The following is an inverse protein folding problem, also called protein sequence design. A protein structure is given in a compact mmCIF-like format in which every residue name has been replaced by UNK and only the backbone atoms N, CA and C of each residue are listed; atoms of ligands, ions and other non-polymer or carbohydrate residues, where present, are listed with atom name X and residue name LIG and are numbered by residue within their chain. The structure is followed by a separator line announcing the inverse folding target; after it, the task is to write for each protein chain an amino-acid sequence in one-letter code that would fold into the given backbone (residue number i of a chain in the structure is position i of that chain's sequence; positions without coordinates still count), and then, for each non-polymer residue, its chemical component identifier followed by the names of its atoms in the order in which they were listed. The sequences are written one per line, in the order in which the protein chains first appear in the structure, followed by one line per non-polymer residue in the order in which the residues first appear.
data_IF_207988798327
#
_entry.id   IF_207988798327
#
_cell.length_a   1.000
_cell.length_b   1.000
_cell.length_c   1.000
_cell.angle_alpha   90.00
_cell.angle_beta   90.00
_cell.angle_gamma   90.00
#
_symmetry.space_group_name_H-M   'P 1'
#
loop_
_entity.id
_entity.type
_entity.pdbx_description
1 polymer ?
#
# COMPACT_ATOMS: atom_id res chain seq x y z
N UNK A 1 -2.09 19.10 5.20
CA UNK A 1 -1.51 17.56 5.38
C UNK A 1 -2.42 16.58 6.46
N UNK A 2 -2.82 15.74 5.88
CA UNK A 2 -3.62 14.83 7.27
C UNK A 2 -2.92 13.39 7.51
N UNK A 3 -2.48 12.67 8.26
CA UNK A 3 -2.15 11.07 8.70
C UNK A 3 -1.97 11.21 10.05
N UNK A 4 -1.87 9.59 10.29
CA UNK A 4 -2.30 9.14 11.41
C UNK A 4 -1.00 9.22 12.38
N UNK A 5 -1.13 9.33 13.69
CA UNK A 5 0.28 9.56 14.80
C UNK A 5 -0.64 8.63 15.94
N UNK A 6 0.22 7.32 16.74
CA UNK A 6 0.59 6.51 17.61
C UNK A 6 1.30 7.30 18.63
N UNK A 7 1.24 8.24 19.32
CA UNK A 7 1.89 9.18 20.08
C UNK A 7 2.53 8.16 20.88
N UNK A 8 2.30 7.45 21.97
CA UNK A 8 2.54 6.34 22.69
C UNK A 8 3.81 5.82 22.36
N UNK A 9 4.15 5.37 20.63
CA UNK A 9 5.16 4.78 20.37
C UNK A 9 6.03 5.60 19.45
N UNK A 10 5.56 6.79 19.69
CA UNK A 10 6.61 8.05 18.17
C UNK A 10 6.17 7.46 17.16
N UNK A 11 4.92 6.81 16.60
CA UNK A 11 5.24 6.49 15.12
C UNK A 11 3.79 7.65 14.28
N UNK A 12 4.62 8.08 13.01
CA UNK A 12 3.67 8.43 12.64
C UNK A 12 3.01 7.50 11.29
N UNK A 13 2.16 7.94 10.63
CA UNK A 13 1.20 6.61 9.78
C UNK A 13 0.74 7.92 8.72
N UNK A 14 1.70 7.36 7.69
CA UNK A 14 1.22 8.17 6.35
C UNK A 14 0.85 7.57 5.22
N UNK A 15 -0.16 8.03 4.44
CA UNK A 15 -0.68 7.25 3.25
C UNK A 15 -0.03 8.03 1.93
N UNK A 16 0.45 7.49 1.37
CA UNK A 16 1.02 8.48 -0.01
C UNK A 16 -0.30 8.83 -1.06
N UNK A 17 -1.20 7.84 -0.95
CA UNK A 17 -2.32 8.48 -1.89
C UNK A 17 -2.97 9.45 -1.42
N UNK A 18 -3.20 9.79 -0.15
CA UNK A 18 -3.35 11.46 0.48
C UNK A 18 -2.56 12.76 -0.05
N UNK A 19 -1.64 12.53 -0.80
CA UNK A 19 -0.67 13.63 -1.47
C UNK A 19 -0.43 13.37 -2.83
N UNK A 20 -0.58 11.63 -3.26
CA UNK A 20 -0.51 11.91 -4.96
C UNK A 20 -1.19 10.69 -4.81
N UNK A 21 -2.40 10.40 -4.56
CA UNK A 21 -3.57 9.22 -4.64
C UNK A 21 -4.41 9.48 -6.16
N UNK A 22 -4.42 8.63 -6.85
CA UNK A 22 -5.13 8.26 -7.94
C UNK A 22 -6.45 9.35 -7.66
N UNK A 23 -7.43 9.31 -6.70
CA UNK A 23 -8.40 10.09 -6.51
C UNK A 23 -8.46 11.93 -6.67
N UNK A 24 -7.17 12.08 -6.14
CA UNK A 24 -6.45 13.80 -6.48
C UNK A 24 -6.56 14.10 -7.66
N UNK A 25 -6.95 13.30 -8.66
CA UNK A 25 -6.77 13.42 -10.38
C UNK A 25 -7.77 13.21 -10.96
N UNK A 26 -8.64 13.96 -11.88
CA UNK A 26 -9.50 13.70 -12.41
C UNK A 26 -9.21 12.96 -13.65
N UNK A 27 -10.04 11.96 -14.30
CA UNK A 27 -9.40 10.74 -14.86
C UNK A 27 -8.78 11.31 -16.41
N UNK A 28 -9.46 12.48 -16.86
CA UNK A 28 -8.86 13.39 -17.85
C UNK A 28 -8.07 13.61 -17.74
N UNK A 29 -7.10 13.97 -16.25
CA UNK A 29 -6.00 15.10 -15.96
C UNK A 29 -5.29 13.93 -15.68
N UNK A 30 -5.02 12.79 -15.55
CA UNK A 30 -4.16 11.60 -15.57
C UNK A 30 -3.14 11.88 -16.24
N UNK A 31 -1.77 11.71 -16.00
CA UNK A 31 -0.60 11.97 -16.88
C UNK A 31 0.65 11.15 -16.35
N UNK A 32 0.73 10.20 -16.18
CA UNK A 32 2.08 9.17 -15.52
C UNK A 32 3.37 10.01 -15.38
N UNK A 33 3.78 11.05 -16.98
CA UNK A 33 4.57 11.51 -17.03
C UNK A 33 5.25 12.36 -16.02
N UNK A 34 4.00 13.43 -15.21
CA UNK A 34 4.38 14.74 -15.24
C UNK A 34 4.05 14.56 -13.81
N UNK A 35 3.23 13.55 -13.18
CA UNK A 35 2.86 13.24 -11.81
C UNK A 35 3.93 13.51 -11.09
N UNK A 36 4.11 14.03 -9.65
CA UNK A 36 5.17 13.64 -8.51
C UNK A 36 4.44 13.53 -7.38
N UNK A 37 5.81 12.95 -6.51
CA UNK A 37 5.48 12.08 -5.53
C UNK A 37 5.68 13.14 -4.16
N UNK A 38 6.05 14.66 -4.71
CA UNK A 38 6.53 15.96 -3.67
C UNK A 38 5.68 15.72 -2.46
N UNK A 39 4.67 15.75 -2.53
CA UNK A 39 3.78 15.74 -1.19
C UNK A 39 4.28 14.71 -0.75
N UNK A 40 4.05 13.43 -0.42
CA UNK A 40 4.70 12.78 0.06
C UNK A 40 6.30 12.91 0.93
N UNK A 41 7.19 13.71 0.53
CA UNK A 41 8.19 13.89 1.29
C UNK A 41 8.17 14.97 2.17
N UNK A 42 7.27 15.90 1.67
CA UNK A 42 6.28 17.36 2.43
C UNK A 42 5.62 16.59 4.13
N UNK A 43 5.17 15.57 3.39
CA UNK A 43 4.54 14.90 5.05
C UNK A 43 5.63 13.91 5.67
N UNK A 44 6.39 13.34 5.37
CA UNK A 44 7.76 12.90 5.89
C UNK A 44 8.29 14.16 6.63
N UNK A 45 8.75 15.09 5.74
CA UNK A 45 9.59 16.14 6.48
C UNK A 45 8.32 16.77 8.01
N UNK A 46 7.22 17.34 7.72
CA UNK A 46 6.50 17.06 8.62
C UNK A 46 5.96 16.77 9.64
N UNK A 47 6.11 15.29 9.27
CA UNK A 47 6.42 14.40 10.55
C UNK A 47 7.39 13.88 11.25
N UNK A 48 8.93 14.29 10.92
CA UNK A 48 9.98 14.59 11.52
C UNK A 48 10.20 15.66 12.20
N UNK A 49 9.84 16.67 11.73
CA UNK A 49 9.48 17.98 12.53
C UNK A 49 8.60 18.29 13.78
N UNK A 50 7.84 17.18 13.69
CA UNK A 50 6.73 16.92 14.81
C UNK A 50 7.90 15.59 15.80
N UNK A 51 8.71 14.92 15.56
CA UNK A 51 9.61 14.76 16.66
C UNK A 51 9.45 12.56 16.26
N UNK A 52 8.54 12.60 15.50
CA UNK A 52 8.47 11.22 14.61
C UNK A 52 9.30 10.39 13.85
N UNK A 53 10.56 10.05 14.26
CA UNK A 53 11.51 9.18 13.94
C UNK A 53 11.06 7.66 13.73
N UNK A 54 10.12 7.18 13.64
CA UNK A 54 9.36 5.66 13.12
C UNK A 54 8.26 6.56 12.26
N UNK A 55 8.02 5.65 10.90
CA UNK A 55 7.61 6.27 10.24
C UNK A 55 6.88 5.36 9.23
N UNK A 56 5.26 4.78 9.09
CA UNK A 56 4.94 3.76 8.30
C UNK A 56 4.31 4.58 7.16
N UNK A 57 4.47 4.07 6.69
CA UNK A 57 4.43 4.68 4.99
C UNK A 57 3.16 3.58 3.98
N UNK A 58 1.89 3.58 4.07
CA UNK A 58 1.52 3.22 2.89
C UNK A 58 1.45 3.76 1.54
N UNK A 59 1.77 2.53 0.55
CA UNK A 59 1.80 3.16 -0.94
C UNK A 59 0.91 2.47 -1.49
N UNK A 60 -0.28 2.22 -1.20
CA UNK A 60 -1.66 2.19 -2.25
C UNK A 60 -2.00 3.03 -2.82
N UNK A 61 -2.90 2.85 -4.11
CA UNK A 61 -3.52 3.53 -5.02
C UNK A 61 -2.91 5.19 -5.79
N UNK A 62 -1.79 5.02 -5.82
CA UNK A 62 -0.59 6.09 -6.47
C UNK A 62 -1.12 6.66 -7.80
N UNK A 63 -1.05 8.23 -8.00
CA UNK A 63 -1.37 8.23 -9.43
C UNK A 63 0.18 8.34 -9.85
N UNK A 64 1.31 8.40 -9.44
CA UNK A 64 2.48 8.54 -9.81
C UNK A 64 3.51 7.18 -10.55
N UNK A 65 4.77 7.67 -11.25
CA UNK A 65 5.35 6.76 -11.54
C UNK A 65 7.01 7.61 -12.07
N UNK A 66 7.11 8.51 -10.69
CA UNK A 66 8.12 9.36 -10.91
C UNK A 66 9.36 8.45 -9.97
N UNK A 67 8.94 7.01 -9.52
CA UNK A 67 10.20 6.47 -9.05
C UNK A 67 9.95 6.76 -7.32
N UNK A 68 9.80 7.67 -7.12
CA UNK A 68 9.53 8.90 -5.51
C UNK A 68 10.54 9.62 -5.84
N UNK A 69 11.18 10.02 -6.78
CA UNK A 69 12.15 11.42 -6.98
C UNK A 69 11.88 12.51 -5.99
N UNK A 70 10.51 12.61 -6.66
CA UNK A 70 9.60 14.58 -5.75
C UNK A 70 9.54 14.00 -4.38
N UNK A 71 9.50 12.71 -3.41
CA UNK A 71 9.44 12.48 -2.28
C UNK A 71 10.93 12.73 -1.58
N UNK A 72 11.86 12.10 -2.47
CA UNK A 72 13.41 12.24 -1.96
C UNK A 72 14.11 13.53 -2.22
N UNK A 73 13.27 14.30 -3.16
CA UNK A 73 14.29 15.28 -3.18
C UNK A 73 13.79 16.58 -2.10
N UNK A 74 12.45 16.44 -1.67
CA UNK A 74 12.09 17.19 0.09
C UNK A 74 12.97 16.79 0.85
N UNK A 75 13.49 15.02 1.18
CA UNK A 75 14.13 14.99 1.77
C UNK A 75 15.71 15.32 1.93
N UNK A 76 16.02 16.42 0.85
CA UNK A 76 17.73 16.66 0.08
C UNK A 76 18.18 15.63 -0.78
N UNK A 77 17.44 14.72 -1.53
CA UNK A 77 18.21 14.37 -2.33
C UNK A 77 18.34 15.23 -3.72
N UNK A 78 19.42 15.29 -4.06
CA UNK A 78 19.26 15.53 -5.82
C UNK A 78 19.65 14.73 -7.16
N UNK A 79 18.65 15.35 -7.98
CA UNK A 79 18.71 14.07 -8.86
C UNK A 79 19.27 14.72 -10.77
N UNK A 80 20.39 14.36 -11.03
CA UNK A 80 21.02 14.95 -11.79
C UNK A 80 21.30 14.52 -13.34
N UNK A 81 20.91 15.71 -13.97
CA UNK A 81 21.66 15.12 -15.56
C UNK A 81 22.87 15.08 -15.82
N UNK A 82 23.16 15.02 -17.31
CA UNK A 82 24.56 15.03 -17.53
C UNK A 82 25.81 16.03 -17.21
N UNK A 83 25.28 17.23 -16.86
CA UNK A 83 25.57 18.48 -17.27
C UNK A 83 25.65 18.97 -15.45
N UNK A 84 25.31 18.01 -14.19
CA UNK A 84 25.37 18.33 -13.08
C UNK A 84 23.94 19.21 -12.74
N UNK A 85 23.22 19.60 -13.84
CA UNK A 85 21.39 20.06 -13.10
C UNK A 85 20.79 19.39 -12.72
N UNK A 86 20.00 19.79 -12.15
CA UNK A 86 18.48 18.82 -11.60
C UNK A 86 18.00 18.68 -12.28
N UNK A 87 17.33 17.34 -12.58
CA UNK A 87 15.82 17.15 -13.51
C UNK A 87 14.87 17.48 -12.69
N UNK A 88 13.52 17.60 -13.89
CA UNK A 88 12.30 17.29 -13.18
C UNK A 88 12.00 16.09 -12.61
N UNK A 89 11.43 16.56 -11.17
CA UNK A 89 10.83 15.51 -10.18
C UNK A 89 9.92 14.75 -10.89
N UNK A 90 9.82 13.93 -11.79
CA UNK A 90 8.56 13.29 -12.38
C UNK A 90 9.12 12.11 -13.64
N UNK A 91 8.40 11.30 -13.93
CA UNK A 91 8.60 10.47 -15.15
C UNK A 91 9.79 10.81 -15.91
N UNK A 92 9.26 11.94 -16.87
CA UNK A 92 10.30 12.32 -17.75
C UNK A 92 11.05 12.98 -17.51
N UNK A 93 11.54 13.41 -16.06
CA UNK A 93 13.17 13.82 -15.93
C UNK A 93 13.67 12.47 -15.62
N UNK A 94 13.25 11.40 -15.25
CA UNK A 94 13.88 10.21 -15.20
C UNK A 94 14.70 10.02 -16.45
N UNK A 95 14.16 10.64 -17.53
CA UNK A 95 15.08 9.95 -19.15
C UNK A 95 16.18 10.83 -19.02
N UNK A 96 16.46 11.78 -18.21
CA UNK A 96 17.88 12.30 -18.06
C UNK A 96 18.28 12.26 -17.52
N UNK A 97 18.51 11.48 -15.87
CA UNK A 97 19.00 11.01 -14.95
C UNK A 97 20.50 10.46 -15.31
N UNK A 98 21.53 11.43 -14.35
CA UNK A 98 23.04 10.90 -14.72
C UNK A 98 23.03 10.81 -13.42
N UNK A 99 23.25 10.88 -12.17
CA UNK A 99 23.42 10.74 -10.88
C UNK A 99 22.35 11.39 -9.92
N UNK A 100 22.67 10.51 -8.60
CA UNK A 100 21.71 10.64 -7.78
C UNK A 100 23.01 11.34 -6.39
N UNK A 101 22.86 12.56 -6.02
CA UNK A 101 23.40 13.17 -5.05
C UNK A 101 22.60 13.22 -3.87
N UNK A 102 23.15 11.84 -2.83
CA UNK A 102 22.14 12.36 -0.85
C UNK A 102 23.45 13.08 -0.66
N UNK A 103 24.38 13.61 -0.97
CA UNK A 103 25.39 14.16 0.27
C UNK A 103 24.81 14.92 1.22
N UNK A 104 23.99 15.62 0.72
CA UNK A 104 23.43 17.08 1.52
C UNK A 104 22.41 16.18 2.45
N UNK A 105 21.63 14.68 2.32
CA UNK A 105 20.83 13.97 3.03
C UNK A 105 21.14 14.49 4.50
N UNK A 106 20.24 15.01 5.79
CA UNK A 106 20.44 14.87 7.13
C UNK A 106 20.60 14.01 7.85
N UNK A 107 21.66 13.96 8.73
CA UNK A 107 21.54 13.05 9.36
C UNK A 107 20.12 12.63 10.71
N UNK A 108 19.46 13.14 10.75
CA UNK A 108 18.10 12.76 11.26
C UNK A 108 17.18 12.17 10.42
N UNK A 109 17.22 12.54 8.96
CA UNK A 109 16.44 11.59 7.96
C UNK A 109 17.45 10.84 7.95
N UNK A 110 18.70 9.78 8.05
CA UNK A 110 19.35 8.67 7.55
C UNK A 110 18.81 8.03 8.63
N UNK A 111 18.63 8.39 9.89
CA UNK A 111 18.39 7.73 11.32
C UNK A 111 16.81 7.15 11.19
N UNK A 112 15.94 7.97 10.24
CA UNK A 112 14.63 7.47 10.14
C UNK A 112 14.53 5.86 10.10
N UNK A 113 13.51 5.28 11.17
CA UNK A 113 12.92 3.99 11.10
C UNK A 113 11.97 4.12 9.72
N UNK A 114 12.17 4.02 8.79
CA UNK A 114 10.94 3.87 7.85
C UNK A 114 10.52 2.21 7.19
N UNK A 115 9.11 1.84 7.64
CA UNK A 115 8.39 0.92 7.40
C UNK A 115 7.50 1.67 6.11
N UNK A 116 7.46 0.65 4.76
CA UNK A 116 6.51 0.78 3.45
C UNK A 116 5.96 -0.31 3.43
N UNK A 117 4.57 -0.09 3.37
CA UNK A 117 3.27 -0.93 3.29
C UNK A 117 3.32 -0.76 1.69
N UNK A 118 3.50 -2.14 1.24
CA UNK A 118 3.77 -2.97 -0.30
C UNK A 118 2.78 -4.47 -0.12
N UNK A 119 1.67 -4.51 -0.96
CA UNK A 119 1.20 -5.58 -1.04
C UNK A 119 1.05 -6.14 -2.16
N UNK A 120 2.23 -5.87 -3.09
CA UNK A 120 2.46 -6.12 -4.26
C UNK A 120 3.79 -6.86 -4.55
N UNK A 121 4.45 -7.39 -5.62
CA UNK A 121 5.82 -8.25 -5.42
C UNK A 121 6.03 -7.69 -6.85
N UNK A 122 6.14 -6.82 -7.33
CA UNK A 122 5.86 -6.58 -8.60
C UNK A 122 7.26 -5.64 -8.38
N UNK A 123 8.21 -5.82 -9.22
CA UNK A 123 9.54 -5.50 -9.35
C UNK A 123 9.98 -3.71 -9.77
N UNK A 124 10.67 -3.34 -10.12
CA UNK A 124 10.75 -2.20 -10.86
C UNK A 124 10.21 -1.51 -12.69
N UNK A 125 11.47 -3.10 -12.87
CA UNK A 125 11.28 -2.93 -14.55
C UNK A 125 10.85 -4.13 -15.12
N UNK A 126 10.78 -4.54 -16.18
CA UNK A 126 10.47 -6.04 -16.83
C UNK A 126 8.69 -5.82 -17.38
N UNK A 127 8.44 -7.23 -17.59
CA UNK A 127 6.86 -7.39 -18.03
C UNK A 127 6.21 -7.19 -17.01
N UNK A 128 6.58 -7.54 -15.48
CA UNK A 128 5.59 -7.73 -14.65
C UNK A 128 6.11 -6.15 -13.69
N UNK A 129 6.62 -5.62 -13.89
CA UNK A 129 7.10 -4.14 -13.36
C UNK A 129 5.90 -3.63 -12.64
N UNK A 130 6.49 -2.08 -12.37
CA UNK A 130 5.82 -1.10 -12.01
C UNK A 130 4.90 -0.33 -13.80
N UNK A 131 5.49 -0.83 -14.69
CA UNK A 131 4.54 -0.61 -15.76
C UNK A 131 3.13 -1.16 -15.88
N UNK A 132 2.44 -2.34 -15.00
CA UNK A 132 1.67 -3.09 -15.29
C UNK A 132 0.50 -1.92 -14.82
N UNK A 133 1.01 -0.79 -13.76
CA UNK A 133 -0.31 -0.22 -13.21
C UNK A 133 -0.55 1.14 -14.11
N UNK A 134 0.52 1.09 -15.54
CA UNK A 134 0.46 2.98 -15.44
C UNK A 134 -0.67 3.13 -16.28
N UNK A 135 -1.51 2.08 -16.65
CA UNK A 135 -2.37 2.47 -17.82
C UNK A 135 -3.55 3.04 -17.12
N UNK A 136 -4.00 2.43 -15.53
CA UNK A 136 -4.87 3.02 -14.42
C UNK A 136 -4.57 4.47 -14.06
N UNK A 137 -3.32 4.57 -13.92
CA UNK A 137 -2.60 6.19 -13.98
C UNK A 137 -2.48 6.94 -15.16
N UNK A 138 -3.38 6.30 -16.16
CA UNK A 138 -3.44 7.84 -17.49
C UNK A 138 -2.48 7.21 -18.23
N UNK A 139 -1.08 6.37 -18.98
CA UNK A 139 -0.48 5.83 -19.73
C UNK A 139 -0.95 5.33 -20.91
N UNK A 140 -1.21 5.74 -22.21
CA UNK A 140 -1.74 5.82 -23.29
C UNK A 140 -0.40 4.78 -24.24
N UNK A 141 -0.44 4.54 -25.17
CA UNK A 141 0.10 3.55 -25.59
C UNK A 141 1.80 3.92 -26.46
N UNK A 142 1.61 5.58 -26.35
CA UNK A 142 2.80 6.52 -26.55
C UNK A 142 3.62 6.51 -25.75
N UNK A 143 3.21 6.81 -24.38
CA UNK A 143 3.41 6.99 -22.92
C UNK A 143 4.43 5.71 -22.41
N UNK A 144 3.30 4.64 -22.60
CA UNK A 144 4.07 3.45 -21.94
C UNK A 144 5.65 2.87 -22.47
N UNK A 145 6.15 3.19 -23.52
CA UNK A 145 8.01 3.39 -23.68
C UNK A 145 8.52 4.13 -23.31
N UNK A 146 8.38 5.47 -22.94
CA UNK A 146 8.64 6.52 -22.80
C UNK A 146 8.79 6.21 -20.63
N UNK A 147 8.28 5.32 -20.00
CA UNK A 147 8.15 5.18 -18.88
C UNK A 147 8.95 4.01 -18.45
N UNK A 148 8.87 3.08 -19.29
CA UNK A 148 10.35 1.81 -19.02
C UNK A 148 11.47 2.61 -19.64
N UNK A 149 11.77 3.39 -20.49
CA UNK A 149 13.02 3.89 -20.75
C UNK A 149 13.27 4.76 -19.09
N UNK A 150 12.40 5.33 -18.77
CA UNK A 150 12.26 6.02 -17.43
C UNK A 150 13.10 5.53 -16.61
N UNK A 151 12.22 4.30 -16.27
CA UNK A 151 12.09 2.93 -14.97
C UNK A 151 13.88 2.58 -15.23
N UNK A 152 14.11 2.12 -16.26
CA UNK A 152 15.16 1.57 -16.50
C UNK A 152 16.28 2.21 -16.74
N UNK A 153 16.35 3.45 -16.50
CA UNK A 153 17.43 4.53 -16.50
C UNK A 153 17.81 4.66 -15.21
N UNK A 154 16.40 4.70 -14.10
CA UNK A 154 16.47 4.67 -12.93
C UNK A 154 17.43 4.18 -11.92
N UNK A 155 16.58 2.73 -12.84
CA UNK A 155 17.34 1.42 -11.99
C UNK A 155 18.57 1.61 -12.44
N UNK A 156 19.53 1.77 -13.38
CA UNK A 156 20.91 2.06 -14.30
C UNK A 156 21.78 2.88 -12.84
N UNK A 157 21.17 3.87 -12.92
CA UNK A 157 21.72 5.14 -12.14
C UNK A 157 21.35 4.26 -10.28
N UNK A 158 20.64 3.98 -10.02
CA UNK A 158 20.28 3.22 -8.34
C UNK A 158 21.50 2.53 -8.55
N UNK A 159 21.34 1.23 -9.38
CA UNK A 159 22.54 0.16 -9.70
C UNK A 159 23.91 0.91 -9.20
N UNK A 160 24.27 1.57 -10.12
CA UNK A 160 25.63 2.49 -9.87
C UNK A 160 25.85 3.20 -8.71
N UNK A 161 25.37 3.41 -8.51
CA UNK A 161 25.48 4.84 -6.89
C UNK A 161 25.16 3.59 -6.02
N UNK A 162 24.31 2.71 -5.48
CA UNK A 162 24.12 2.41 -4.34
C UNK A 162 24.17 0.46 -4.43
N UNK A 163 24.64 0.24 -5.38
CA UNK A 163 24.78 -1.36 -5.95
C UNK A 163 23.55 -2.45 -5.52
N UNK A 164 22.66 -1.41 -5.42
CA UNK A 164 20.93 -2.21 -5.05
C UNK A 164 20.31 -2.45 -6.36
N UNK A 165 20.09 -3.77 -6.66
CA UNK A 165 19.58 -4.12 -7.71
C UNK A 165 18.04 -4.10 -7.44
N UNK A 166 17.43 -3.21 -8.21
CA UNK A 166 16.04 -2.87 -8.00
C UNK A 166 14.76 -4.11 -8.30
N UNK A 167 15.58 -4.51 -9.72
CA UNK A 167 14.62 -5.77 -10.37
C UNK A 167 14.55 -6.97 -9.73
N UNK A 168 15.71 -7.04 -8.54
CA UNK A 168 15.97 -8.26 -7.73
C UNK A 168 14.81 -8.00 -6.26
N UNK A 169 14.19 -7.10 -6.38
CA UNK A 169 13.85 -6.73 -4.94
C UNK A 169 12.04 -6.81 -5.09
N UNK A 170 11.65 -7.78 -4.71
CA UNK A 170 10.35 -8.11 -4.45
C UNK A 170 9.30 -6.66 -4.16
N UNK A 171 8.46 -6.08 -4.70
CA UNK A 171 7.85 -4.72 -4.30
C UNK A 171 8.37 -3.86 -4.35
N UNK A 172 9.60 -3.55 -5.24
CA UNK A 172 10.41 -2.44 -5.87
C UNK A 172 9.65 -1.20 -6.88
N UNK A 173 8.91 -1.82 -7.33
CA UNK A 173 8.03 -1.41 -8.64
C UNK A 173 6.77 -0.84 -8.26
N UNK A 174 6.38 -1.33 -6.60
CA UNK A 174 4.76 -0.70 -5.85
C UNK A 174 5.05 1.18 -5.93
N UNK A 175 3.88 1.06 -6.12
CA UNK A 175 3.24 2.65 -6.60
C UNK A 175 4.76 3.37 -6.92
N UNK A 176 4.81 2.62 -8.37
CA UNK A 176 5.61 3.74 -9.25
C UNK A 176 7.24 3.52 -9.27
N UNK A 177 7.47 2.43 -8.33
CA UNK A 177 8.84 2.62 -7.85
C UNK A 177 9.66 3.36 -6.66
N UNK A 178 8.64 4.13 -5.89
CA UNK A 178 8.79 4.96 -4.75
C UNK A 178 9.49 3.53 -3.93
N UNK A 179 8.52 2.85 -3.65
CA UNK A 179 8.91 1.67 -2.91
C UNK A 179 10.31 0.60 -2.91
N UNK A 180 10.92 0.92 -4.35
CA UNK A 180 12.41 0.56 -4.59
C UNK A 180 13.42 1.30 -3.95
N UNK A 181 13.14 3.06 -3.93
CA UNK A 181 13.84 4.27 -4.14
C UNK A 181 14.12 4.06 -2.51
N UNK A 182 12.60 4.30 -1.71
CA UNK A 182 12.75 4.49 -0.42
C UNK A 182 13.65 3.55 -0.11
N UNK A 183 13.90 2.01 -0.26
CA UNK A 183 14.72 1.12 0.12
C UNK A 183 15.78 1.09 -0.11
N UNK A 184 16.10 1.57 -1.47
CA UNK A 184 17.58 1.35 -1.70
C UNK A 184 18.42 2.80 -1.18
N UNK A 185 17.68 4.38 -1.34
CA UNK A 185 18.50 5.53 -0.56
C UNK A 185 18.10 5.76 0.72
N UNK A 186 16.88 5.02 1.52
CA UNK A 186 17.14 5.40 3.05
C UNK A 186 16.85 4.40 3.74
N UNK A 187 17.18 3.27 2.69
CA UNK A 187 17.18 1.75 4.03
C UNK A 187 15.81 1.60 4.50
N UNK A 188 14.94 1.80 3.44
CA UNK A 188 13.54 1.57 4.14
C UNK A 188 12.89 0.03 3.89
N UNK A 189 12.54 -0.28 5.11
CA UNK A 189 11.67 -1.92 5.11
C UNK A 189 10.59 -1.78 4.55
N UNK A 190 10.42 -2.67 3.06
CA UNK A 190 9.02 -2.95 2.29
C UNK A 190 8.76 -4.52 3.44
N UNK A 191 7.89 -3.83 3.99
CA UNK A 191 6.44 -5.42 4.30
C UNK A 191 5.05 -5.34 3.87
N UNK A 192 4.73 -6.35 3.56
CA UNK A 192 3.12 -6.77 3.57
C UNK A 192 2.21 -6.19 4.66
N UNK A 193 1.22 -4.92 4.15
CA UNK A 193 0.45 -4.12 4.91
C UNK A 193 -0.02 -4.94 6.08
N UNK A 194 -0.32 -6.40 5.69
CA UNK A 194 -1.22 -7.39 6.96
C UNK A 194 -0.20 -7.49 7.79
N UNK A 195 1.30 -7.73 7.46
CA UNK A 195 2.09 -7.92 8.73
C UNK A 195 2.24 -6.93 9.55
N UNK A 196 2.74 -5.94 8.28
CA UNK A 196 2.22 -4.13 9.65
C UNK A 196 1.37 -4.09 10.67
N UNK A 197 0.50 -4.41 10.31
CA UNK A 197 -1.00 -3.83 11.00
C UNK A 197 -1.29 -5.18 11.83
N UNK A 198 -0.65 -6.38 11.82
CA UNK A 198 -0.73 -7.53 12.32
C UNK A 198 0.46 -6.88 13.64
N UNK A 199 1.78 -6.63 13.52
CA UNK A 199 2.62 -6.70 14.97
C UNK A 199 1.84 -5.57 15.78
N UNK A 200 1.44 -4.28 15.23
CA UNK A 200 0.41 -3.18 15.87
C UNK A 200 -0.55 -3.24 16.83
N UNK A 201 -1.20 -4.31 16.22
CA UNK A 201 -2.76 -4.54 16.82
C UNK A 201 -2.47 -5.82 17.61
N UNK A 202 -1.62 -6.14 17.88
CA UNK A 202 -1.71 -7.66 18.33
C UNK A 202 -2.44 -8.75 18.27
N UNK A 203 -2.77 -8.83 17.30
CA UNK A 203 -4.04 -9.67 16.44
C UNK A 203 -4.12 -10.99 17.19
N UNK A 204 -2.82 -11.72 17.06
CA UNK A 204 -2.71 -12.99 17.58
C UNK A 204 -3.20 -13.41 19.09
N UNK A 205 -2.67 -12.59 19.66
CA UNK A 205 -3.16 -12.37 21.29
C UNK A 205 -4.61 -12.27 21.53
N UNK A 206 -5.25 -11.02 20.82
CA UNK A 206 -6.60 -10.61 20.41
C UNK A 206 -7.32 -12.07 20.47
N UNK A 207 -7.23 -12.29 18.71
CA UNK A 207 -7.88 -13.85 18.37
C UNK A 207 -7.81 -15.01 19.88
N UNK A 208 -6.69 -14.98 19.96
CA UNK A 208 -6.32 -15.89 21.11
C UNK A 208 -7.46 -16.07 22.52
N UNK A 209 -7.43 -14.67 22.81
CA UNK A 209 -8.02 -14.25 24.20
C UNK A 209 -9.82 -14.39 23.67
N UNK A 210 -10.57 -14.06 22.68
CA UNK A 210 -11.31 -14.22 22.43
C UNK A 210 -11.97 -15.48 21.75
N UNK A 211 -13.68 -15.54 22.12
CA UNK A 211 -14.33 -16.54 21.63
C UNK A 211 -14.78 -17.19 20.08
N UNK A 212 -15.23 -15.85 19.53
CA UNK A 212 -15.39 -15.81 18.17
C UNK A 212 -14.76 -14.65 17.14
N UNK A 213 -14.38 -14.33 16.41
CA UNK A 213 -14.03 -13.62 15.27
C UNK A 213 -15.15 -13.47 14.33
N UNK A 214 -15.08 -12.11 14.55
CA UNK A 214 -15.96 -11.62 13.11
C UNK A 214 -14.94 -10.73 12.19
N UNK A 215 -14.73 -11.04 10.86
CA UNK A 215 -13.98 -10.55 9.98
C UNK A 215 -14.80 -10.06 8.39
N UNK A 216 -14.64 -9.14 7.77
CA UNK A 216 -14.89 -8.78 6.20
C UNK A 216 -14.31 -7.94 5.70
N UNK A 217 -14.72 -7.94 3.82
CA UNK A 217 -14.48 -7.23 3.56
C UNK A 217 -15.73 -6.53 2.10
N UNK A 218 -15.32 -6.00 1.14
CA UNK A 218 -16.64 -5.66 0.50
C UNK A 218 -16.96 -6.59 -0.60
N UNK A 219 -15.80 -7.55 -1.48
CA UNK A 219 -16.05 -8.78 -2.10
C UNK A 219 -15.22 -9.75 -2.01
N UNK A 220 -15.10 -11.00 -1.80
CA UNK A 220 -15.00 -12.60 -1.24
C UNK A 220 -14.84 -13.01 -2.55
N UNK A 221 -13.67 -13.35 -2.84
CA UNK A 221 -13.07 -14.14 -4.09
C UNK A 221 -12.02 -14.56 -3.99
N UNK A 222 -11.39 -15.93 -4.91
CA UNK A 222 -10.40 -16.82 -4.78
C UNK A 222 -9.27 -16.18 -3.76
N UNK A 223 -9.07 -14.54 -4.40
CA UNK A 223 -8.01 -14.14 -4.26
C UNK A 223 -7.87 -13.63 -2.56
N UNK A 224 -9.21 -13.15 -1.92
CA UNK A 224 -9.51 -12.65 -0.49
C UNK A 224 -8.23 -13.70 0.14
N UNK A 225 -8.42 -15.74 -0.22
CA UNK A 225 -7.81 -16.61 0.70
C UNK A 225 -6.74 -16.70 0.62
N UNK A 226 -5.96 -16.18 -0.49
CA UNK A 226 -4.35 -16.06 -1.33
C UNK A 226 -3.68 -15.31 -0.52
N UNK A 227 -3.42 -15.52 0.95
CA UNK A 227 -2.39 -14.31 2.12
C UNK A 227 -3.07 -12.92 1.85
N UNK A 228 -4.18 -11.98 1.53
CA UNK A 228 -4.61 -11.10 2.08
C UNK A 228 -5.29 -11.05 3.08
N UNK A 229 -5.81 -9.67 3.98
CA UNK A 229 -5.92 -9.22 5.30
C UNK A 229 -7.09 -10.36 5.81
N UNK A 230 -8.19 -10.90 4.97
CA UNK A 230 -8.95 -11.85 5.68
C UNK A 230 -8.74 -13.19 5.65
N UNK A 231 -7.56 -13.66 4.63
CA UNK A 231 -7.02 -14.84 4.49
C UNK A 231 -6.58 -15.34 5.85
N UNK A 232 -5.31 -14.35 5.84
CA UNK A 232 -4.41 -14.39 7.08
C UNK A 232 -5.43 -14.20 8.63
N UNK A 233 -6.24 -13.58 8.92
CA UNK A 233 -7.32 -13.47 10.08
C UNK A 233 -7.78 -14.73 9.94
N UNK A 234 -8.15 -15.82 8.90
CA UNK A 234 -8.74 -16.81 8.82
C UNK A 234 -7.60 -17.74 9.12
N UNK A 235 -5.93 -17.64 9.24
CA UNK A 235 -5.18 -18.88 9.23
C UNK A 235 -4.80 -18.62 10.68
N UNK A 236 -4.73 -17.18 11.34
CA UNK A 236 -5.14 -16.99 12.85
C UNK A 236 -5.62 -17.68 13.95
N UNK A 237 -7.50 -17.54 13.41
CA UNK A 237 -7.93 -17.97 14.03
C UNK A 237 -7.99 -19.38 13.77
N UNK A 238 -7.90 -20.18 12.58
CA UNK A 238 -7.97 -21.63 12.30
C UNK A 238 -6.32 -22.48 13.37
N UNK A 239 -5.12 -21.48 13.49
CA UNK A 239 -4.31 -21.94 14.26
C UNK A 239 -4.59 -22.12 15.93
N UNK A 240 -5.32 -21.12 16.30
CA UNK A 240 -5.96 -20.79 17.66
C UNK A 240 -7.28 -21.74 18.13
N UNK A 241 -7.98 -22.20 16.85
CA UNK A 241 -9.30 -23.18 16.79
C UNK A 241 -10.22 -21.98 17.05
N UNK A 242 -10.25 -20.97 17.03
CA UNK A 242 -11.29 -19.98 16.89
C UNK A 242 -12.21 -20.00 16.12
N UNK A 243 -14.15 -19.89 16.11
CA UNK A 243 -14.53 -19.93 15.15
C UNK A 243 -14.82 -18.65 14.88
N UNK A 244 -14.68 -18.54 13.21
CA UNK A 244 -15.14 -17.78 12.45
C UNK A 244 -16.28 -16.66 11.82
N UNK A 245 -16.77 -15.55 11.94
CA UNK A 245 -18.16 -15.14 11.32
C UNK A 245 -18.06 -14.28 10.17
N UNK A 246 -17.87 -14.64 8.72
CA UNK A 246 -17.53 -13.94 7.89
C UNK A 246 -18.25 -12.90 7.12
N UNK A 247 -18.14 -11.77 7.43
CA UNK A 247 -19.32 -10.67 6.72
C UNK A 247 -18.62 -9.68 5.73
N UNK A 248 -19.74 -10.27 4.16
CA UNK A 248 -18.88 -10.06 2.99
C UNK A 248 -19.94 -8.85 2.77
N UNK A 249 -19.41 -7.63 1.86
CA UNK A 249 -20.52 -6.99 1.06
C UNK A 249 -21.20 -8.30 -0.24
N UNK A 250 -20.01 -9.06 -0.76
CA UNK A 250 -20.74 -10.02 -1.70
C UNK A 250 -19.59 -11.40 -1.84
N UNK A 251 -20.44 -12.64 -2.05
CA UNK A 251 -19.41 -13.97 -2.57
C UNK A 251 -19.53 -14.14 -3.37
N UNK A 252 -18.27 -14.51 -4.13
CA UNK A 252 -18.21 -15.30 -5.96
C UNK A 252 -19.07 -16.92 -4.98
N UNK A 253 -19.31 -16.94 -6.37
CA UNK A 253 -19.95 -18.86 -6.08
C UNK A 253 -18.73 -19.96 -5.52
N UNK A 254 -18.98 -21.03 -4.96
CA UNK A 254 -17.81 -21.63 -3.92
C UNK A 254 -17.06 -21.56 -3.26
N UNK A 255 -17.06 -20.39 -2.69
CA UNK A 255 -16.37 -19.57 -1.62
C UNK A 255 -16.76 -20.21 -0.32
N UNK A 256 -18.00 -20.84 0.26
CA UNK A 256 -17.73 -21.42 1.38
C UNK A 256 -16.66 -22.84 1.87
N UNK A 257 -17.06 -23.48 0.46
CA UNK A 257 -15.67 -24.79 0.89
C UNK A 257 -13.97 -23.74 0.99
N UNK A 258 -14.06 -23.39 0.30
CA UNK A 258 -12.65 -22.13 0.16
C UNK A 258 -12.03 -21.36 1.52
N UNK A 259 -13.22 -21.24 2.66
CA UNK A 259 -13.42 -20.60 3.34
C UNK A 259 -12.46 -21.25 4.84
N UNK A 260 -12.64 -22.35 4.77
CA UNK A 260 -11.87 -23.41 5.75
C UNK A 260 -12.66 -23.94 6.60
N UNK A 261 -12.20 -24.90 7.53
CA UNK A 261 -12.95 -24.99 8.98
C UNK A 261 -13.05 -24.74 10.33
N UNK A 262 -12.51 -22.98 10.00
CA UNK A 262 -12.76 -22.12 11.00
C UNK A 262 -13.96 -20.82 10.73
N UNK A 263 -14.26 -20.85 9.27
CA UNK A 263 -15.42 -20.54 8.90
C UNK A 263 -16.66 -21.25 9.45
N UNK A 264 -17.67 -20.46 10.68
CA UNK A 264 -19.01 -21.12 10.55
C UNK A 264 -19.86 -21.14 10.62
N UNK A 265 -20.10 -19.30 9.52
CA UNK A 265 -20.73 -18.76 9.11
C UNK A 265 -20.21 -17.67 8.02
N UNK A 266 -21.37 -17.61 7.08
CA UNK A 266 -20.80 -16.38 6.05
C UNK A 266 -22.36 -15.39 5.87
N UNK A 267 -22.21 -14.38 5.79
CA UNK A 267 -23.47 -13.32 5.55
C UNK A 267 -23.02 -12.39 4.70
N UNK A 268 -23.99 -12.16 3.39
CA UNK A 268 -23.56 -11.62 2.21
C UNK A 268 -24.47 -10.67 2.23
N UNK A 269 -24.13 -9.27 2.48
CA UNK A 269 -24.67 -7.41 2.73
C UNK A 269 -25.91 -7.74 1.59
N UNK A 270 -24.85 -7.77 0.29
CA UNK A 270 -25.80 -7.68 -0.59
C UNK A 270 -27.11 -9.09 -0.80
N UNK A 271 -28.13 -8.72 -0.84
CA UNK A 271 -29.37 -9.80 -1.22
C UNK A 271 -28.85 -10.38 -2.91
N UNK A 272 -29.35 -11.51 -2.82
CA UNK A 272 -29.54 -12.46 -4.11
C UNK A 272 -30.08 -11.52 -5.14
N UNK A 273 -29.53 -11.17 -6.73
CA UNK A 273 -29.99 -10.50 -7.66
C UNK A 273 -30.39 -8.96 -7.07
N UNK A 274 -29.32 -8.62 -6.41
CA UNK A 274 -29.80 -6.97 -5.81
C UNK A 274 -28.08 -6.09 -6.62
N UNK A 275 -28.39 -5.34 -6.75
CA UNK A 275 -27.14 -4.25 -7.21
C UNK A 275 -26.28 -3.51 -5.65
N UNK A 276 -25.01 -3.30 -6.26
CA UNK A 276 -24.49 -2.68 -4.83
C UNK A 276 -25.18 -1.71 -4.19
N UNK A 277 -25.22 -2.04 -2.93
CA UNK A 277 -26.42 -1.06 -2.33
C UNK A 277 -25.65 0.06 -1.79
N UNK A 278 -26.17 1.52 -1.59
CA UNK A 278 -25.62 2.35 -1.42
C UNK A 278 -24.84 2.22 -0.18
N UNK A 279 -23.57 3.06 0.63
CA UNK A 279 -22.93 3.30 1.27
C UNK A 279 -24.37 2.98 3.17
N UNK A 280 -24.71 3.82 3.01
CA UNK A 280 -26.08 4.04 4.00
C UNK A 280 -26.65 2.45 4.41
N UNK A 281 -27.24 2.01 3.27
CA UNK A 281 -28.13 0.84 3.45
C UNK A 281 -27.05 -0.32 3.73
N UNK A 282 -25.72 -0.37 3.27
CA UNK A 282 -24.62 -1.00 3.57
C UNK A 282 -24.62 -0.93 5.58
N UNK A 283 -24.40 0.17 5.99
CA UNK A 283 -24.49 0.69 6.97
C UNK A 283 -25.65 -0.09 8.09
N UNK A 284 -26.68 0.11 7.71
CA UNK A 284 -27.86 -0.11 8.10
C UNK A 284 -27.93 -1.68 8.22
N UNK A 285 -27.72 -2.53 7.00
CA UNK A 285 -27.80 -4.25 7.26
C UNK A 285 -26.75 -4.33 7.69
N UNK A 286 -25.43 -3.86 8.43
CA UNK A 286 -24.05 -4.21 9.11
C UNK A 286 -25.04 -4.13 10.62
N UNK A 287 -25.21 -2.51 11.05
CA UNK A 287 -25.85 -2.67 12.33
C UNK A 287 -26.72 -3.81 12.78
N UNK A 288 -27.94 -4.03 11.79
CA UNK A 288 -29.00 -5.28 11.91
C UNK A 288 -28.32 -6.40 11.91
N UNK A 289 -27.18 -6.74 11.21
CA UNK A 289 -26.13 -8.49 11.35
C UNK A 289 -26.10 -7.85 12.67
N UNK A 290 -25.19 -7.37 13.16
CA UNK A 290 -24.52 -7.30 14.47
C UNK A 290 -25.65 -7.54 15.36
N UNK A 291 -26.82 -7.25 15.31
CA UNK A 291 -28.09 -7.32 16.60
C UNK A 291 -28.69 -8.40 16.57
N UNK A 292 -28.77 -9.38 15.43
CA UNK A 292 -29.30 -10.36 14.36
C UNK A 292 -28.17 -11.41 14.98
N UNK A 293 -27.03 -11.14 15.25
CA UNK A 293 -25.53 -11.91 15.62
C UNK A 293 -25.94 -12.07 17.01
N UNK A 294 -25.90 -11.03 17.71
CA UNK A 294 -25.77 -11.17 18.89
C UNK A 294 -27.24 -12.01 19.93
N UNK A 295 -28.28 -11.58 19.18
CA UNK A 295 -28.89 -12.31 19.34
C UNK A 295 -28.78 -14.10 19.61
N UNK A 296 -28.42 -14.64 18.93
CA UNK A 296 -27.75 -15.61 18.44
C UNK A 296 -26.34 -16.12 19.27
N UNK A 297 -25.75 -15.39 19.35
CA UNK A 297 -25.46 -16.00 20.31
C UNK A 297 -25.20 -15.95 22.00
N UNK A 298 -26.20 -15.12 22.19
CA UNK A 298 -27.16 -15.13 23.69
C UNK A 298 -28.08 -16.43 23.37
N UNK A 299 -28.29 -16.96 22.45
CA UNK A 299 -29.16 -18.38 22.53
C UNK A 299 -27.92 -19.62 22.10
N UNK A 300 -26.69 -19.78 22.52
CA UNK A 300 -25.60 -20.96 21.89
C UNK A 300 -26.18 -21.10 21.32
N UNK A 301 -25.96 -20.39 20.17
CA UNK A 301 -26.21 -21.07 18.43
C UNK A 301 -24.90 -20.77 17.79
N UNK A 302 -23.87 -20.29 18.22
CA UNK A 302 -22.71 -20.36 17.60
C UNK A 302 -21.36 -20.80 18.56
#
# INVERSE_FOLDING_TARGET
MKYGIIPEKKIAVLELASAAGLELIPLKMRNPLITTTRGVGEMIIDALNKGFKRIILGIGDSATIDCGIGALSILGVKFLDCDGKEIEKNCQGLLKLAEVDDSELCEEIKDIKLLVGADVSNILTGRDGAVVYARQKGADRKTIPVIKKALRNFQRVVLKRYGVDLDTIPGSGAAGGIGGALKAILGAKLVPGFELIRKYIKIEKQIKENELVITGEGRVDQQTFAGKAIGQVLNIAQRFNRPVVLVAGSFVSGMKELSGPAVKEMYSIKRAGERIPSPDVTARRLVRFGYELGLRIRKGLL
#
